data_IF_735743376741
#
_entry.id   IF_735743376741
#
_cell.length_a   1.000
_cell.length_b   1.000
_cell.length_c   1.000
_cell.angle_alpha   90.00
_cell.angle_beta   90.00
_cell.angle_gamma   90.00
#
_symmetry.space_group_name_H-M   'P 1'
#
loop_
_entity.id
_entity.type
_entity.pdbx_description
1 polymer ?
#
# COMPACT_ATOMS: atom_id res chain seq x y z
N UNK A 1 1.13 5.01 18.70
CA UNK A 1 2.65 4.32 17.93
C UNK A 1 2.24 2.48 17.62
N UNK A 2 1.97 2.07 18.94
CA UNK A 2 1.31 0.45 18.64
C UNK A 2 0.59 0.42 17.70
N UNK A 3 -0.55 0.92 17.70
CA UNK A 3 -1.93 1.19 16.16
C UNK A 3 -0.83 0.83 14.84
N UNK A 4 0.10 2.34 14.86
CA UNK A 4 0.71 2.26 13.47
C UNK A 4 1.81 1.07 12.77
N UNK A 5 2.74 0.61 14.15
CA UNK A 5 3.27 -0.98 14.12
C UNK A 5 2.53 -2.18 13.49
N UNK A 6 1.53 -1.83 14.36
CA UNK A 6 0.69 -3.00 14.08
C UNK A 6 -0.28 -2.81 12.50
N UNK A 7 -0.14 -1.80 11.96
CA UNK A 7 -0.66 -1.17 10.67
C UNK A 7 0.00 -1.23 9.42
N UNK A 8 1.61 -1.58 9.54
CA UNK A 8 2.32 -1.92 8.50
C UNK A 8 2.52 -3.47 8.29
N UNK A 9 2.50 -4.40 9.35
CA UNK A 9 2.07 -5.75 8.61
C UNK A 9 1.20 -6.16 8.05
N UNK A 10 0.04 -5.77 8.35
CA UNK A 10 -1.43 -5.71 7.81
C UNK A 10 -1.17 -5.06 6.35
N UNK A 11 -0.77 -3.83 6.14
CA UNK A 11 -1.09 -3.31 5.11
C UNK A 11 0.25 -4.21 4.13
N UNK A 12 1.46 -4.55 4.37
CA UNK A 12 2.42 -5.78 3.95
C UNK A 12 1.51 -6.64 2.96
N UNK A 13 0.46 -7.29 4.14
CA UNK A 13 -0.05 -8.73 3.79
C UNK A 13 -1.33 -8.20 2.38
N UNK A 14 -1.73 -6.72 2.92
CA UNK A 14 -3.04 -6.82 1.64
C UNK A 14 -1.89 -6.31 0.48
N UNK A 15 -0.77 -5.71 0.26
CA UNK A 15 0.30 -5.40 -0.95
C UNK A 15 0.01 -6.44 -1.99
N UNK A 16 0.40 -7.62 -0.79
CA UNK A 16 1.02 -8.93 -1.40
C UNK A 16 0.03 -9.64 -1.90
N UNK A 17 -1.42 -9.98 -1.03
CA UNK A 17 -2.56 -10.48 -1.74
C UNK A 17 -3.05 -9.19 -2.92
N UNK A 18 -3.18 -8.36 -3.36
CA UNK A 18 -3.58 -7.58 -4.00
C UNK A 18 -2.30 -7.82 -5.62
N UNK A 19 -0.98 -7.91 -5.14
CA UNK A 19 -0.67 -8.39 -6.65
C UNK A 19 -0.56 -9.86 -6.56
N UNK A 20 -1.07 -10.77 -5.81
CA UNK A 20 -1.55 -12.48 -6.20
C UNK A 20 -2.76 -12.00 -6.98
N UNK A 21 -3.72 -11.25 -6.72
CA UNK A 21 -5.09 -11.03 -6.99
C UNK A 21 -4.75 -10.37 -8.34
N UNK A 22 -4.51 -9.68 -8.67
CA UNK A 22 -4.18 -9.22 -9.77
C UNK A 22 -3.04 -10.05 -11.36
N UNK A 23 -2.48 -10.70 -10.26
CA UNK A 23 -1.63 -12.14 -11.00
C UNK A 23 -2.39 -13.07 -11.83
N UNK A 24 -3.59 -13.46 -11.03
CA UNK A 24 -4.01 -13.84 -10.90
C UNK A 24 -5.59 -14.13 -11.77
N UNK A 25 -5.72 -12.55 -12.24
CA UNK A 25 -7.04 -12.20 -12.79
C UNK A 25 -6.12 -12.16 -14.08
N UNK A 26 -5.19 -11.38 -14.36
CA UNK A 26 -4.21 -11.49 -15.71
C UNK A 26 -4.19 -12.99 -16.11
N UNK A 27 -4.37 -13.50 -15.19
CA UNK A 27 -3.93 -15.16 -16.60
C UNK A 27 -5.04 -15.63 -16.58
N UNK A 28 -6.31 -15.20 -15.65
CA UNK A 28 -7.58 -16.08 -15.97
C UNK A 28 -8.78 -15.56 -17.01
N UNK A 29 -8.57 -13.88 -16.63
CA UNK A 29 -9.41 -13.68 -17.46
C UNK A 29 -8.46 -12.04 -18.47
N UNK A 30 -7.99 -12.68 -19.49
CA UNK A 30 -6.88 -11.48 -20.54
C UNK A 30 -7.69 -10.29 -20.61
N UNK A 31 -9.46 -10.31 -20.78
CA UNK A 31 -10.29 -9.21 -21.23
C UNK A 31 -11.37 -8.86 -20.30
N UNK A 32 -10.77 -7.49 -19.42
CA UNK A 32 -11.67 -6.88 -18.73
C UNK A 32 -12.47 -5.84 -19.31
N UNK A 33 -14.01 -6.03 -18.52
CA UNK A 33 -14.78 -5.07 -19.45
C UNK A 33 -13.84 -3.58 -18.35
N UNK A 34 -14.04 -2.44 -19.42
CA UNK A 34 -13.33 -1.09 -19.48
C UNK A 34 -13.51 -0.46 -17.61
N UNK A 35 -15.15 -1.04 -17.16
CA UNK A 35 -14.75 -0.59 -15.82
C UNK A 35 -14.07 -1.09 -14.65
N UNK A 36 -13.52 -2.36 -14.96
CA UNK A 36 -13.04 -2.96 -13.89
C UNK A 36 -11.49 -2.69 -13.83
N UNK A 37 -11.00 -2.30 -15.24
CA UNK A 37 -9.81 -1.73 -15.38
C UNK A 37 -9.71 -0.39 -14.63
N UNK A 38 -10.54 0.56 -14.89
CA UNK A 38 -10.76 2.13 -13.70
C UNK A 38 -10.62 1.64 -12.26
N UNK A 39 -11.35 0.34 -11.98
CA UNK A 39 -11.31 0.02 -10.84
C UNK A 39 -10.28 -0.29 -9.75
N UNK A 40 -9.16 -1.03 -10.92
CA UNK A 40 -7.64 -1.76 -10.60
C UNK A 40 -6.86 -0.35 -10.93
N UNK A 41 -7.30 0.45 -12.07
CA UNK A 41 -5.95 1.28 -11.62
C UNK A 41 -6.32 2.29 -10.41
N UNK A 42 -7.55 2.12 -10.26
CA UNK A 42 -7.47 3.77 -9.19
C UNK A 42 -7.07 2.74 -7.52
N UNK A 43 -7.36 1.64 -7.66
CA UNK A 43 -6.82 0.92 -6.13
C UNK A 43 -5.03 0.73 -6.43
N UNK A 44 -4.25 0.80 -7.54
CA UNK A 44 -3.35 0.68 -7.88
C UNK A 44 -2.41 2.34 -7.39
N UNK A 45 -3.22 3.29 -7.86
CA UNK A 45 -2.56 4.57 -7.74
C UNK A 45 -2.78 5.05 -5.82
N UNK A 46 -4.01 4.28 -5.21
CA UNK A 46 -3.96 4.58 -3.69
C UNK A 46 -2.71 3.90 -3.44
N UNK A 47 -2.37 2.57 -3.68
CA UNK A 47 -1.43 2.06 -2.77
C UNK A 47 0.18 2.64 -3.65
N UNK A 48 0.42 3.24 -4.65
CA UNK A 48 0.88 3.77 -4.39
C UNK A 48 1.34 5.23 -3.99
N UNK A 49 0.63 6.15 -3.46
CA UNK A 49 0.37 7.24 -2.81
C UNK A 49 0.66 6.61 -1.55
N UNK A 50 -0.22 6.05 -0.81
CA UNK A 50 0.32 5.59 0.60
C UNK A 50 1.68 4.52 0.78
N UNK A 51 2.15 3.86 -0.65
CA UNK A 51 3.91 3.78 -0.30
C UNK A 51 4.47 4.86 -0.08
N UNK A 52 4.38 5.43 -1.70
CA UNK A 52 5.44 6.70 -1.98
C UNK A 52 5.47 7.57 -1.12
N UNK A 53 4.41 8.14 -0.78
CA UNK A 53 4.14 9.71 -0.04
C UNK A 53 3.98 9.10 1.83
N UNK A 54 2.78 8.56 1.95
CA UNK A 54 2.35 8.59 3.47
C UNK A 54 2.96 7.67 4.25
N UNK A 55 3.66 6.75 3.74
CA UNK A 55 4.40 5.98 4.45
C UNK A 55 5.77 6.65 4.83
N UNK A 56 6.32 7.26 3.64
CA UNK A 56 7.50 7.91 4.14
C UNK A 56 7.17 9.47 5.10
N UNK A 57 6.46 9.99 4.59
CA UNK A 57 5.93 11.18 5.76
C UNK A 57 5.60 10.62 6.90
N UNK A 58 5.08 9.45 7.24
CA UNK A 58 4.79 9.14 8.58
C UNK A 58 6.18 8.66 9.29
N UNK A 59 7.11 8.19 8.59
CA UNK A 59 8.10 7.36 9.14
C UNK A 59 9.00 8.56 9.25
N UNK A 60 9.22 10.09 8.62
CA UNK A 60 9.97 11.25 8.67
C UNK A 60 9.39 12.33 9.62
N UNK A 61 8.25 11.78 9.97
CA UNK A 61 7.08 12.91 10.97
C UNK A 61 7.12 12.81 12.24
N UNK A 62 7.21 11.44 12.37
CA UNK A 62 6.77 10.44 13.68
C UNK A 62 8.19 9.95 14.22
N UNK A 63 8.98 9.31 13.70
CA UNK A 63 10.09 8.45 13.91
C UNK A 63 11.17 9.58 14.30
N UNK A 64 11.82 10.34 13.32
CA UNK A 64 12.83 11.80 13.19
C UNK A 64 12.69 12.36 14.83
N UNK A 65 11.81 12.98 15.25
CA UNK A 65 11.74 13.53 16.58
C UNK A 65 12.23 12.26 17.59
N UNK A 66 11.80 11.44 17.70
CA UNK A 66 11.88 10.40 18.55
C UNK A 66 13.42 9.93 18.63
N UNK A 67 14.29 10.06 17.16
CA UNK A 67 15.92 9.51 17.05
C UNK A 67 16.33 10.77 18.07
N UNK A 68 16.14 12.05 18.01
CA UNK A 68 16.62 13.29 17.89
C UNK A 68 16.77 13.45 19.52
N UNK A 69 15.71 12.80 19.78
CA UNK A 69 15.29 13.21 21.81
C UNK A 69 16.32 12.13 22.40
N UNK A 70 16.67 11.11 22.08
CA UNK A 70 17.41 9.76 22.84
C UNK A 70 18.96 10.08 22.13
N UNK A 71 19.43 11.01 21.76
CA UNK A 71 20.25 11.91 21.34
C UNK A 71 20.53 12.91 22.47
#
# INVERSE_FOLDING_TARGET
>A
MAILLSALPLWSYFCLLWLAFLGYTHLAEPRYPLWACYVIQTINWIIIVLNVIVIPVLTVTVFRPFLSSVN
#
